data_IF_825495368487
#
_entry.id   IF_825495368487
#
_cell.length_a   1.000
_cell.length_b   1.000
_cell.length_c   1.000
_cell.angle_alpha   90.00
_cell.angle_beta   90.00
_cell.angle_gamma   90.00
#
_symmetry.space_group_name_H-M   'P 1'
#
loop_
_entity.id
_entity.type
_entity.pdbx_description
1 polymer ?
#
# COMPACT_ATOMS: atom_id res chain seq x y z
N UNK A 1 5.41 -4.00 -14.80
CA UNK A 1 6.20 -2.90 -14.28
C UNK A 1 5.31 -1.58 -14.90
N UNK A 2 4.16 -1.29 -13.94
CA UNK A 2 3.59 0.23 -14.20
C UNK A 2 3.40 0.94 -13.15
N UNK A 3 3.79 0.47 -11.85
CA UNK A 3 3.61 1.14 -10.38
C UNK A 3 4.67 2.36 -10.86
N UNK A 4 5.74 2.45 -11.24
CA UNK A 4 6.44 3.72 -11.30
C UNK A 4 5.37 5.19 -11.78
N UNK A 5 5.02 4.28 -13.42
CA UNK A 5 4.32 5.89 -13.76
C UNK A 5 3.04 6.10 -13.33
N UNK A 6 2.69 4.92 -12.74
CA UNK A 6 1.01 4.93 -12.13
C UNK A 6 1.15 6.07 -10.62
N UNK A 7 2.20 5.75 -9.79
CA UNK A 7 2.47 6.49 -8.83
C UNK A 7 2.73 7.71 -9.46
N UNK A 8 3.50 8.48 -10.14
CA UNK A 8 3.89 9.73 -10.95
C UNK A 8 2.55 10.25 -11.36
N UNK A 9 1.49 9.75 -12.00
CA UNK A 9 0.51 9.95 -12.21
C UNK A 9 0.62 10.17 -13.95
N UNK A 10 1.83 9.30 -14.44
CA UNK A 10 2.05 9.32 -16.18
C UNK A 10 0.90 8.28 -17.04
N UNK A 11 0.21 8.01 -16.47
CA UNK A 11 -0.84 7.14 -16.79
C UNK A 11 -2.23 7.22 -16.27
N UNK A 12 -3.29 7.18 -16.49
CA UNK A 12 -4.76 7.26 -15.90
C UNK A 12 -4.89 6.08 -15.67
N UNK A 13 -5.56 6.05 -14.54
CA UNK A 13 -6.14 4.64 -13.68
C UNK A 13 -6.85 4.17 -14.42
N UNK A 14 -8.06 4.70 -15.05
CA UNK A 14 -9.20 4.63 -15.29
C UNK A 14 -8.78 3.92 -17.09
N UNK A 15 -7.97 4.16 -17.17
CA UNK A 15 -7.10 3.35 -19.03
C UNK A 15 -6.98 2.56 -18.81
N UNK A 16 -5.91 2.34 -17.90
CA UNK A 16 -5.57 0.87 -17.07
C UNK A 16 -6.27 -0.44 -16.51
N UNK A 17 -7.76 0.11 -16.03
CA UNK A 17 -8.72 -0.43 -15.35
C UNK A 17 -9.48 -1.09 -16.31
N UNK A 18 -9.56 -0.26 -17.30
CA UNK A 18 -10.73 -0.71 -18.91
C UNK A 18 -10.23 -1.77 -19.22
N UNK A 19 -8.34 -1.40 -19.82
CA UNK A 19 -7.50 -2.96 -20.27
C UNK A 19 -7.07 -3.81 -19.47
N UNK A 20 -6.99 -4.10 -18.15
CA UNK A 20 -7.26 -5.05 -17.46
C UNK A 20 -8.47 -6.03 -17.26
N UNK A 21 -9.56 -5.86 -17.74
CA UNK A 21 -10.66 -6.65 -17.74
C UNK A 21 -10.32 -8.14 -18.04
N UNK A 22 -9.33 -8.31 -19.30
CA UNK A 22 -8.98 -9.32 -19.99
C UNK A 22 -7.69 -10.23 -19.01
N UNK A 23 -7.71 -9.82 -17.65
CA UNK A 23 -6.49 -10.38 -16.86
C UNK A 23 -7.49 -10.06 -15.08
N UNK A 24 -8.07 -11.13 -14.65
CA UNK A 24 -9.12 -11.64 -13.57
C UNK A 24 -7.96 -11.12 -12.37
N UNK A 25 -6.31 -11.58 -12.63
CA UNK A 25 -5.75 -11.51 -11.32
C UNK A 25 -4.74 -9.77 -11.56
N UNK A 26 -4.92 -9.14 -12.24
CA UNK A 26 -3.90 -7.96 -12.91
C UNK A 26 -5.06 -7.53 -12.52
N UNK A 27 -6.40 -7.20 -12.51
CA UNK A 27 -7.90 -6.49 -12.39
C UNK A 27 -7.46 -6.43 -11.02
N UNK A 28 -7.95 -7.74 -10.01
CA UNK A 28 -7.80 -7.29 -8.69
C UNK A 28 -6.98 -6.76 -7.82
N UNK A 29 -5.53 -6.83 -8.40
CA UNK A 29 -4.31 -6.06 -7.90
C UNK A 29 -4.72 -4.63 -7.83
N UNK A 30 -5.01 -4.60 -9.27
CA UNK A 30 -4.98 -3.01 -9.91
C UNK A 30 -6.35 -2.22 -9.16
N UNK A 31 -7.65 -3.09 -8.99
CA UNK A 31 -8.65 -2.19 -8.69
C UNK A 31 -9.34 -2.60 -7.40
N UNK A 32 -8.88 -3.94 -6.91
CA UNK A 32 -9.43 -3.98 -5.54
C UNK A 32 -7.97 -3.62 -4.46
N UNK A 33 -6.88 -4.39 -4.59
CA UNK A 33 -5.76 -3.79 -3.78
C UNK A 33 -5.48 -2.55 -3.55
N UNK A 34 -4.99 -1.90 -5.14
CA UNK A 34 -4.80 -0.37 -4.96
C UNK A 34 -5.78 0.09 -4.43
N UNK A 35 -7.12 0.42 -4.68
CA UNK A 35 -8.51 1.17 -4.06
C UNK A 35 -8.38 1.01 -2.64
N UNK A 36 -8.05 -0.40 -2.06
CA UNK A 36 -8.57 -0.58 -0.77
C UNK A 36 -7.06 -0.01 -0.03
N UNK A 37 -6.14 0.34 -0.69
CA UNK A 37 -5.05 0.80 0.20
C UNK A 37 -5.10 2.38 0.28
N UNK A 38 -5.78 2.86 -0.92
CA UNK A 38 -6.63 4.75 -1.30
C UNK A 38 -7.24 4.43 -0.04
N UNK A 39 -8.59 4.15 0.17
CA UNK A 39 -9.09 3.57 1.13
C UNK A 39 -8.77 3.65 2.54
N UNK A 40 -7.80 2.93 2.92
CA UNK A 40 -6.85 3.27 4.30
C UNK A 40 -6.52 4.00 4.32
N UNK A 41 -5.53 4.54 4.06
CA UNK A 41 -4.66 5.56 4.26
C UNK A 41 -5.41 6.65 4.39
N UNK A 42 -6.58 7.15 3.81
CA UNK A 42 -7.89 8.13 3.34
C UNK A 42 -8.52 8.65 4.96
N UNK A 43 -8.62 6.89 5.88
CA UNK A 43 -9.28 6.86 6.67
C UNK A 43 -8.47 6.73 8.11
N UNK A 44 -7.00 6.34 8.05
CA UNK A 44 -5.74 6.25 8.85
C UNK A 44 -5.41 7.36 8.82
N UNK A 45 -5.26 8.19 8.59
CA UNK A 45 -4.52 9.68 8.21
C UNK A 45 -5.14 10.15 9.73
N UNK A 46 -4.08 10.91 10.51
CA UNK A 46 -2.64 11.11 9.75
C UNK A 46 -1.62 9.52 10.27
N UNK A 47 -2.44 8.64 11.24
CA UNK A 47 -1.72 7.30 11.62
C UNK A 47 -1.32 6.28 11.03
N UNK A 48 -1.90 6.08 9.56
CA UNK A 48 -1.98 5.19 8.29
C UNK A 48 -0.11 4.69 8.22
N UNK A 49 1.01 5.38 8.63
CA UNK A 49 2.17 5.19 8.39
C UNK A 49 2.56 4.43 10.17
N UNK A 50 1.99 4.24 10.72
CA UNK A 50 2.19 3.90 12.11
C UNK A 50 1.37 2.31 12.42
N UNK A 51 2.01 1.80 13.46
CA UNK A 51 1.27 0.64 14.58
C UNK A 51 0.07 0.99 14.78
N UNK A 52 -0.06 2.06 15.21
CA UNK A 52 -1.75 2.84 15.54
C UNK A 52 -2.73 2.35 14.09
N UNK A 53 -1.81 2.66 13.15
CA UNK A 53 -3.36 1.73 11.78
C UNK A 53 -3.49 0.68 11.93
N UNK A 54 -2.82 -0.39 12.65
CA UNK A 54 -3.04 -1.58 12.40
C UNK A 54 -4.34 -2.13 13.13
N UNK A 55 -4.81 -3.21 13.52
CA UNK A 55 -5.87 -4.21 14.02
C UNK A 55 -5.11 -4.16 15.12
N UNK A 56 -5.69 -4.40 16.28
CA UNK A 56 -5.57 -4.85 18.03
C UNK A 56 -5.01 -5.83 17.80
N UNK A 57 -5.12 -7.03 17.32
CA UNK A 57 -4.20 -8.66 17.26
C UNK A 57 -3.26 -8.16 16.83
N UNK A 58 -2.82 -7.40 16.01
CA UNK A 58 -1.27 -7.43 15.42
C UNK A 58 -0.54 -6.69 15.92
N UNK A 59 -1.19 -5.21 16.63
CA UNK A 59 -0.28 -4.32 17.56
C UNK A 59 0.13 -5.10 18.87
N UNK A 60 -1.11 -6.15 19.54
CA UNK A 60 -1.02 -6.88 20.80
C UNK A 60 0.66 -7.82 20.41
N UNK A 61 0.30 -8.25 19.70
CA UNK A 61 1.23 -9.56 19.03
C UNK A 61 2.09 -8.80 19.15
N UNK A 62 2.58 -7.94 18.37
CA UNK A 62 4.01 -7.17 18.26
C UNK A 62 4.66 -6.89 19.65
N UNK A 63 3.57 -6.61 20.32
CA UNK A 63 4.33 -5.16 21.46
C UNK A 63 4.47 -6.69 22.23
N UNK A 64 3.86 -7.67 22.64
CA UNK A 64 4.08 -8.89 23.66
C UNK A 64 5.38 -9.47 23.26
N UNK A 65 6.25 -9.07 21.94
CA UNK A 65 7.21 -9.62 21.80
C UNK A 65 8.29 -8.56 21.31
N UNK A 66 8.14 -7.62 22.00
CA UNK A 66 9.13 -6.06 21.18
C UNK A 66 10.67 -6.89 22.59
N UNK A 67 10.45 -7.41 23.20
CA UNK A 67 11.53 -7.74 24.11
C UNK A 67 12.44 -9.27 23.78
N UNK A 68 11.97 -9.65 22.84
CA UNK A 68 12.55 -11.03 23.04
C UNK A 68 14.03 -10.74 21.91
N UNK A 69 14.80 -11.51 22.16
CA UNK A 69 16.18 -11.64 21.35
C UNK A 69 15.96 -11.49 19.95
N UNK A 70 16.52 -10.92 19.23
CA UNK A 70 16.29 -10.71 17.84
C UNK A 70 17.73 -12.17 17.41
N UNK A 71 17.09 -12.97 16.68
CA UNK A 71 18.06 -13.83 16.30
C UNK A 71 19.55 -13.12 15.29
N UNK A 72 19.26 -12.18 14.66
CA UNK A 72 20.39 -10.91 13.49
C UNK A 72 20.04 -10.04 14.19
N UNK A 73 20.89 -9.01 14.55
CA UNK A 73 20.47 -7.07 14.36
C UNK A 73 21.50 -6.90 13.86
N UNK A 74 20.77 -5.83 12.72
CA UNK A 74 21.35 -5.06 11.86
C UNK A 74 21.30 -3.47 12.13
N UNK A 75 22.32 -2.84 11.66
CA UNK A 75 22.56 -1.32 11.46
C UNK A 75 21.44 -0.81 10.17
N UNK A 76 20.98 0.76 10.29
CA UNK A 76 20.13 1.25 9.58
C UNK A 76 20.93 1.20 8.16
N UNK A 77 22.40 1.82 8.31
CA UNK A 77 23.45 1.52 7.47
C UNK A 77 23.42 0.27 5.89
N UNK A 78 23.61 -0.61 6.96
CA UNK A 78 23.60 -2.33 6.73
C UNK A 78 22.54 -2.31 5.46
N UNK A 79 21.39 -2.29 6.37
CA UNK A 79 20.11 -2.03 5.74
C UNK A 79 19.92 -1.58 4.47
N UNK A 80 20.11 -0.25 4.06
CA UNK A 80 20.37 0.64 3.17
C UNK A 80 21.24 0.48 2.15
N UNK A 81 22.55 -0.21 2.42
CA UNK A 81 23.52 -0.33 1.15
C UNK A 81 23.50 -1.94 1.00
N UNK A 82 22.49 -3.06 1.66
CA UNK A 82 22.10 -4.28 0.70
C UNK A 82 23.46 -5.35 1.67
N UNK A 83 23.85 -5.40 3.05
CA UNK A 83 25.10 -5.79 3.46
C UNK A 83 24.57 -6.59 4.67
N UNK A 84 23.65 -7.08 4.49
CA UNK A 84 23.20 -8.07 5.55
C UNK A 84 24.06 -9.43 5.22
N UNK A 85 23.54 -10.68 6.27
CA UNK A 85 24.30 -11.63 6.07
C UNK A 85 22.82 -12.39 4.98
N UNK A 86 22.01 -12.40 4.51
CA UNK A 86 20.63 -12.69 4.22
C UNK A 86 21.61 -12.47 2.57
N UNK A 87 21.55 -13.57 1.41
CA UNK A 87 21.52 -12.78 0.20
C UNK A 87 20.55 -12.79 -0.56
N UNK A 88 19.20 -13.33 -0.30
CA UNK A 88 18.06 -13.19 -0.86
C UNK A 88 17.84 -11.38 -0.64
N UNK A 89 17.86 -11.21 1.01
CA UNK A 89 17.32 -10.27 1.35
C UNK A 89 18.05 -8.82 0.86
N UNK A 90 19.45 -9.11 0.39
CA UNK A 90 20.70 -8.16 -0.21
C UNK A 90 20.21 -8.15 -1.78
N UNK A 91 19.69 -8.94 -2.42
CA UNK A 91 19.19 -9.05 -3.86
C UNK A 91 18.24 -8.23 -4.02
N UNK A 92 16.91 -8.50 -3.09
CA UNK A 92 16.14 -7.51 -3.41
C UNK A 92 16.06 -6.51 -2.87
N UNK A 93 16.99 -5.53 -1.97
CA UNK A 93 17.68 -4.43 -1.68
C UNK A 93 18.53 -3.62 -2.78
N UNK A 94 19.26 -4.24 -3.63
CA UNK A 94 20.22 -3.83 -4.76
C UNK A 94 19.30 -3.62 -5.82
N UNK A 95 18.24 -4.85 -6.05
CA UNK A 95 16.87 -4.35 -6.84
C UNK A 95 16.10 -2.65 -6.49
N UNK A 96 15.95 -1.97 -5.29
CA UNK A 96 15.52 -0.97 -5.11
C UNK A 96 16.48 -0.35 -5.25
N UNK A 97 17.98 0.07 -4.65
CA UNK A 97 19.13 0.12 -5.17
C UNK A 97 19.37 0.77 -6.56
N UNK A 98 19.56 -0.16 -7.54
CA UNK A 98 19.65 -0.10 -8.95
C UNK A 98 18.64 0.60 -10.02
N UNK A 99 17.68 -0.47 -9.61
CA UNK A 99 16.15 -0.36 -10.65
C UNK A 99 15.09 0.71 -10.05
N UNK A 100 15.22 0.67 -8.79
CA UNK A 100 14.01 1.51 -8.00
C UNK A 100 12.68 0.55 -8.03
N UNK A 101 12.55 -0.73 -8.31
CA UNK A 101 11.42 -1.45 -8.64
C UNK A 101 12.21 -2.58 -7.38
N UNK A 102 10.78 -3.18 -6.91
CA UNK A 102 11.04 -4.70 -6.48
C UNK A 102 9.69 -5.56 -6.52
N UNK A 103 9.73 -6.93 -7.08
CA UNK A 103 8.93 -7.78 -7.43
C UNK A 103 7.84 -7.82 -6.09
N UNK A 104 6.61 -7.74 -6.18
CA UNK A 104 5.36 -7.60 -5.07
C UNK A 104 6.06 -8.96 -4.15
N UNK A 105 5.94 -10.24 -4.44
CA UNK A 105 6.54 -11.70 -3.82
C UNK A 105 7.68 -11.44 -2.93
N UNK A 106 8.55 -10.82 -3.59
CA UNK A 106 10.05 -10.63 -2.85
C UNK A 106 9.64 -9.44 -1.98
N UNK A 107 9.00 -8.33 -2.28
CA UNK A 107 9.03 -7.29 -1.51
C UNK A 107 8.28 -7.53 0.06
N UNK A 108 7.31 -8.17 -0.40
CA UNK A 108 6.38 -9.47 1.23
C UNK A 108 7.44 -10.13 1.99
N UNK A 109 8.40 -10.63 1.15
CA UNK A 109 9.54 -10.96 1.96
C UNK A 109 10.73 -10.29 2.70
N UNK A 110 10.77 -9.42 1.28
CA UNK A 110 11.45 -7.68 1.92
C UNK A 110 11.31 -7.14 3.67
N UNK A 111 9.54 -7.15 3.32
CA UNK A 111 9.57 -6.08 4.37
C UNK A 111 9.24 -6.78 5.91
N UNK A 112 9.08 -8.51 5.76
CA UNK A 112 9.00 -9.30 6.69
C UNK A 112 10.03 -9.44 7.73
N UNK A 113 11.61 -8.87 7.21
CA UNK A 113 12.42 -9.21 7.66
C UNK A 113 13.29 -7.71 8.93
N UNK A 114 12.38 -6.80 8.51
CA UNK A 114 12.44 -5.53 9.39
C UNK A 114 12.27 -5.85 10.81
N UNK A 115 11.17 -6.67 10.85
CA UNK A 115 10.51 -7.33 12.54
C UNK A 115 11.84 -8.22 13.21
N UNK A 116 12.03 -9.09 12.25
CA UNK A 116 13.50 -10.13 12.82
C UNK A 116 14.61 -9.29 13.26
N UNK A 117 14.93 -8.05 12.60
CA UNK A 117 16.21 -7.37 12.90
C UNK A 117 16.57 -6.45 13.29
N UNK A 118 15.25 -6.12 13.47
CA UNK A 118 15.21 -4.61 14.41
C UNK A 118 14.74 -4.79 15.80
N UNK A 119 15.20 -3.48 16.37
CA UNK A 119 15.51 -3.47 17.79
C UNK A 119 13.80 -3.87 18.20
N UNK A 120 12.92 -2.85 18.11
CA UNK A 120 11.50 -2.87 18.46
C UNK A 120 10.45 -2.82 16.80
N UNK A 121 8.68 -3.14 17.10
CA UNK A 121 8.15 -3.74 15.85
C UNK A 121 8.51 -1.78 15.20
N UNK A 122 8.19 -0.33 16.23
CA UNK A 122 7.75 0.66 15.80
C UNK A 122 9.10 1.23 14.92
N UNK A 123 10.48 0.87 15.19
CA UNK A 123 11.63 0.96 14.73
C UNK A 123 11.75 0.33 13.35
N UNK A 124 11.13 -0.66 13.71
CA UNK A 124 11.37 -1.61 12.08
C UNK A 124 10.04 -1.22 11.44
N UNK A 125 9.21 -1.04 11.53
CA UNK A 125 8.17 -0.09 10.78
C UNK A 125 8.56 1.15 9.93
N UNK A 126 9.32 1.87 10.93
CA UNK A 126 9.81 3.35 10.49
C UNK A 126 10.70 3.53 9.80
N UNK A 127 11.98 2.21 10.21
CA UNK A 127 12.81 1.49 8.87
C UNK A 127 12.39 1.60 7.41
N UNK A 128 11.37 0.40 7.53
CA UNK A 128 10.87 -0.54 6.59
C UNK A 128 10.21 0.52 5.65
N UNK A 129 9.19 1.62 6.15
CA UNK A 129 8.83 2.76 5.37
C UNK A 129 10.24 3.51 4.94
N UNK A 130 11.19 4.29 5.47
CA UNK A 130 11.78 5.03 4.87
C UNK A 130 12.97 4.63 4.12
N UNK A 131 13.58 2.92 4.09
CA UNK A 131 13.92 2.00 2.84
C UNK A 131 12.96 2.04 1.61
N UNK A 132 11.57 1.87 1.88
CA UNK A 132 10.72 1.47 1.07
C UNK A 132 10.86 2.99 0.44
N UNK A 133 10.53 3.71 0.99
CA UNK A 133 9.90 5.13 0.49
C UNK A 133 11.18 6.28 -0.39
N UNK A 134 12.40 5.79 0.10
CA UNK A 134 13.91 6.60 -0.12
C UNK A 134 14.40 5.61 -1.34
N UNK A 135 13.99 4.30 -2.06
CA UNK A 135 14.74 3.69 -2.96
C UNK A 135 13.47 3.29 -4.24
N UNK A 136 12.64 3.44 -3.60
CA UNK A 136 11.23 2.75 -4.84
C UNK A 136 10.58 4.14 -5.12
N UNK A 137 10.47 4.02 -6.85
CA UNK A 137 10.28 4.72 -7.34
C UNK A 137 8.54 4.90 -7.66
N UNK A 138 7.91 3.44 -6.48
CA UNK A 138 6.26 3.79 -6.61
C UNK A 138 6.49 3.75 -5.04
N UNK A 139 6.99 4.66 -4.10
CA UNK A 139 7.14 4.86 -2.30
C UNK A 139 6.88 6.08 -2.53
N UNK A 140 6.14 6.16 -1.35
CA UNK A 140 5.61 7.58 -0.68
C UNK A 140 4.17 7.45 -0.74
N UNK A 141 3.41 6.55 -1.65
CA UNK A 141 2.50 5.67 -2.54
C UNK A 141 1.35 5.40 -1.34
N UNK A 142 -0.28 5.40 -1.23
CA UNK A 142 -0.95 5.04 -0.62
C UNK A 142 -0.65 3.23 -0.52
N UNK A 143 -0.57 2.72 -1.55
CA UNK A 143 -0.12 0.83 -2.17
C UNK A 143 1.11 0.78 -1.52
N UNK A 144 2.26 1.32 -1.01
CA UNK A 144 3.46 1.67 -0.51
C UNK A 144 3.26 1.38 0.95
N UNK A 145 2.42 2.38 1.27
CA UNK A 145 1.91 2.26 3.15
C UNK A 145 1.79 1.02 2.75
N UNK A 146 0.42 0.72 2.65
CA UNK A 146 -0.59 -0.51 3.00
C UNK A 146 0.53 -2.04 2.88
N UNK A 147 1.51 -1.99 1.19
CA UNK A 147 2.23 -3.24 1.35
C UNK A 147 3.66 -3.35 2.46
N UNK A 148 3.69 -1.97 3.09
CA UNK A 148 4.90 -2.27 4.20
C UNK A 148 4.29 -2.68 5.15
N UNK A 149 2.76 -1.87 5.77
CA UNK A 149 2.11 -2.44 6.94
C UNK A 149 0.99 -3.55 6.69
N UNK A 150 1.21 -4.50 5.73
CA UNK A 150 0.86 -5.78 5.73
C UNK A 150 1.86 -6.65 5.82
N UNK A 151 3.12 -6.44 6.14
CA UNK A 151 4.28 -7.32 6.76
C UNK A 151 4.46 -7.16 8.26
N UNK A 152 3.18 -5.90 8.83
CA UNK A 152 2.96 -6.11 10.11
C UNK A 152 1.70 -5.85 10.51
N UNK A 153 0.95 -7.12 10.05
CA UNK A 153 -0.52 -7.35 10.11
C UNK A 153 -1.51 -7.03 8.97
N UNK A 154 -1.53 -5.70 8.64
CA UNK A 154 -2.07 -4.87 8.07
C UNK A 154 -3.17 -6.66 6.82
N UNK A 155 -4.44 -6.11 6.60
CA UNK A 155 -4.99 -7.10 5.97
C UNK A 155 -4.93 -8.39 5.95
N UNK A 156 -4.24 -8.87 7.03
CA UNK A 156 -4.05 -10.41 7.38
C UNK A 156 -4.95 -10.80 8.43
N UNK A 157 -4.97 -11.76 8.85
CA UNK A 157 -5.35 -12.19 9.98
C UNK A 157 -4.04 -13.12 11.41
N UNK A 158 -4.47 -13.62 12.30
CA UNK A 158 -3.18 -14.06 13.29
C UNK A 158 -2.59 -15.46 11.76
N UNK A 159 -1.87 -15.94 12.07
CA UNK A 159 -1.04 -17.23 11.40
C UNK A 159 -0.32 -17.68 12.64
N UNK A 160 -0.83 -18.37 13.22
CA UNK A 160 -0.27 -19.42 14.44
C UNK A 160 0.28 -20.45 13.68
N UNK A 161 0.83 -21.59 14.58
CA UNK A 161 1.56 -21.10 16.21
C UNK A 161 1.85 -19.59 16.33
N UNK A 162 1.66 -18.89 17.72
CA UNK A 162 2.89 -17.77 17.79
C UNK A 162 4.16 -18.31 17.67
N UNK A 163 5.32 -17.04 17.71
CA UNK A 163 6.46 -17.63 17.81
C UNK A 163 7.63 -16.12 18.22
N UNK A 164 8.40 -16.35 18.70
CA UNK A 164 9.39 -15.29 19.21
C UNK A 164 9.47 -14.51 18.28
N UNK A 165 9.67 -13.03 18.07
CA UNK A 165 9.82 -11.76 17.76
C UNK A 165 8.59 -11.64 16.92
N UNK A 166 8.50 -12.37 15.74
CA UNK A 166 7.02 -12.27 14.77
C UNK A 166 5.77 -12.63 15.32
N UNK A 167 5.75 -13.29 16.57
CA UNK A 167 4.37 -13.51 17.23
C UNK A 167 3.62 -13.99 16.27
N UNK A 168 2.29 -13.97 15.39
CA UNK A 168 1.36 -14.00 14.97
C UNK A 168 1.41 -13.53 13.32
N UNK A 169 2.05 -12.93 13.22
CA UNK A 169 2.59 -12.69 11.68
C UNK A 169 2.33 -13.65 10.96
N UNK A 170 2.01 -13.49 9.74
CA UNK A 170 2.30 -14.49 8.75
C UNK A 170 3.59 -14.52 8.20
N UNK A 171 4.55 -16.18 8.65
CA UNK A 171 6.36 -16.29 8.49
C UNK A 171 6.40 -16.16 6.49
N UNK A 172 7.17 -15.51 6.21
CA UNK A 172 7.59 -14.97 5.18
C UNK A 172 9.10 -15.51 5.28
N UNK A 173 9.94 -16.75 5.43
CA UNK A 173 11.75 -16.99 5.44
C UNK A 173 12.01 -16.83 3.92
N UNK A 174 13.22 -16.11 4.06
CA UNK A 174 13.61 -15.52 2.25
C UNK A 174 14.16 -16.76 2.06
N UNK A 175 14.97 -17.97 2.60
CA UNK A 175 14.98 -19.23 1.94
C UNK A 175 13.83 -19.77 0.83
N UNK A 176 12.71 -19.26 0.90
CA UNK A 176 11.51 -19.76 -0.09
C UNK A 176 12.19 -18.93 -0.97
N UNK A 177 12.88 -17.94 -1.67
CA UNK A 177 13.50 -17.67 -2.93
C UNK A 177 14.75 -17.82 -3.05
N UNK A 178 15.47 -18.89 -2.58
CA UNK A 178 16.73 -18.89 -2.82
C UNK A 178 16.71 -20.00 -4.30
N UNK A 179 15.86 -20.77 -4.57
CA UNK A 179 15.83 -21.26 -5.59
C UNK A 179 15.98 -20.58 -7.04
N UNK A 180 15.24 -19.21 -6.83
CA UNK A 180 15.24 -18.40 -7.68
C UNK A 180 16.46 -17.07 -7.91
N UNK A 181 17.11 -17.05 -6.82
CA UNK A 181 18.22 -16.29 -6.49
C UNK A 181 19.39 -15.95 -7.37
N UNK A 182 19.72 -16.93 -8.08
CA UNK A 182 21.18 -16.68 -8.82
C UNK A 182 20.32 -15.97 -10.01
N UNK A 183 19.21 -16.16 -11.23
CA UNK A 183 18.56 -15.81 -12.10
C UNK A 183 18.42 -14.06 -11.41
N UNK A 184 17.56 -13.75 -10.32
CA UNK A 184 17.71 -12.53 -9.40
C UNK A 184 18.74 -11.71 -9.84
N UNK A 185 19.56 -12.61 -8.83
CA UNK A 185 20.92 -11.37 -9.23
C UNK A 185 21.20 -11.40 -10.41
N UNK A 186 21.06 -12.24 -11.67
CA UNK A 186 21.59 -11.93 -12.93
C UNK A 186 20.60 -10.98 -12.87
N UNK A 187 19.44 -10.80 -13.31
CA UNK A 187 18.91 -9.84 -13.32
C UNK A 187 19.14 -8.00 -12.79
N UNK A 188 19.21 -8.47 -11.23
CA UNK A 188 19.67 -7.40 -10.43
C UNK A 188 20.56 -6.36 -10.70
N UNK A 189 22.23 -7.41 -10.73
CA UNK A 189 23.46 -6.98 -11.01
C UNK A 189 23.73 -6.92 -12.44
N UNK A 190 23.25 -7.82 -13.08
CA UNK A 190 23.33 -7.91 -14.62
C UNK A 190 23.53 -6.39 -15.49
N UNK A 191 24.58 -6.78 -16.55
CA UNK A 191 24.69 -5.18 -17.38
C UNK A 191 23.16 -4.38 -17.71
N UNK A 192 23.03 -3.52 -17.61
CA UNK A 192 21.86 -3.27 -18.25
C UNK A 192 21.70 -3.37 -19.91
N UNK A 193 21.18 -4.40 -19.88
CA UNK A 193 20.97 -4.76 -21.45
C UNK A 193 19.81 -4.16 -21.77
N UNK A 194 19.65 -3.22 -21.99
CA UNK A 194 18.35 -2.65 -21.83
C UNK A 194 16.81 -3.25 -22.39
N UNK A 195 16.24 -3.39 -21.96
CA UNK A 195 15.08 -4.38 -22.45
C UNK A 195 14.13 -3.04 -22.50
N UNK A 196 14.42 -2.73 -23.77
CA UNK A 196 13.33 -1.89 -24.72
C UNK A 196 13.09 -3.13 -25.08
N UNK A 197 11.46 -2.62 -25.31
CA UNK A 197 10.20 -3.73 -25.65
C UNK A 197 10.70 -4.35 -27.10
N UNK A 198 11.09 -6.01 -26.70
CA UNK A 198 10.74 -6.78 -27.42
C UNK A 198 10.05 -6.91 -28.61
N UNK A 199 9.76 -6.00 -29.48
CA UNK A 199 8.16 -5.82 -30.17
C UNK A 199 8.71 -4.43 -31.52
N UNK A 200 9.41 -5.14 -32.85
CA UNK A 200 8.99 -4.76 -33.58
C UNK A 200 7.83 -3.82 -34.17
N UNK A 201 6.68 -3.48 -32.67
CA UNK A 201 5.81 -2.87 -33.07
C UNK A 201 5.23 -1.52 -33.18
N UNK A 202 5.78 -1.37 -35.19
CA UNK A 202 5.67 -0.04 -34.79
C UNK A 202 3.88 0.73 -34.45
N UNK A 203 4.87 1.69 -33.67
CA UNK A 203 2.87 2.28 -32.63
C UNK A 203 2.84 3.34 -34.00
N UNK A 204 1.90 3.10 -34.18
CA UNK A 204 1.21 3.57 -35.67
C UNK A 204 0.25 4.57 -34.62
N UNK A 205 0.45 6.09 -34.42
CA UNK A 205 -0.85 6.83 -33.80
C UNK A 205 -1.66 6.74 -34.00
N UNK A 206 -2.55 6.34 -33.16
CA UNK A 206 -4.40 6.19 -33.21
C UNK A 206 -4.87 7.35 -33.78
N UNK A 207 -5.67 7.46 -34.59
CA UNK A 207 -6.29 8.53 -35.11
C UNK A 207 -6.96 9.50 -33.91
N UNK A 208 -7.19 10.81 -34.19
CA UNK A 208 -7.73 11.74 -32.71
C UNK A 208 -9.01 11.01 -32.67
N UNK A 209 -9.60 10.47 -31.66
CA UNK A 209 -10.73 10.02 -31.16
C UNK A 209 -12.00 11.47 -31.81
N UNK A 210 -12.61 11.41 -32.94
CA UNK A 210 -13.67 12.79 -32.80
C UNK A 210 -14.22 12.91 -31.86
N UNK A 211 -14.13 14.51 -31.59
CA UNK A 211 -15.11 15.02 -30.42
C UNK A 211 -16.54 14.95 -30.77
N UNK A 212 -17.12 14.35 -30.28
CA UNK A 212 -18.70 14.33 -29.60
C UNK A 212 -19.23 15.34 -30.12
N UNK A 213 -19.94 15.74 -31.01
CA UNK A 213 -20.37 16.58 -31.16
C UNK A 213 -21.40 16.92 -29.99
N UNK A 214 -21.77 18.19 -29.23
CA UNK A 214 -22.67 18.15 -28.78
C UNK A 214 -24.28 17.96 -29.14
N UNK A 215 -24.86 17.00 -29.29
CA UNK A 215 -25.99 16.63 -29.09
C UNK A 215 -27.45 17.52 -28.81
N UNK A 216 -28.21 18.34 -28.76
CA UNK A 216 -29.15 19.41 -27.86
C UNK A 216 -29.69 18.25 -27.39
N UNK A 217 -30.16 18.52 -26.24
CA UNK A 217 -30.71 17.66 -25.42
C UNK A 217 -32.54 17.41 -25.84
N UNK A 218 -33.12 16.44 -25.32
CA UNK A 218 -34.76 16.59 -25.74
C UNK A 218 -35.56 17.56 -24.46
N UNK A 219 -35.88 18.24 -24.77
CA UNK A 219 -36.85 19.41 -24.24
C UNK A 219 -37.97 18.52 -23.40
N UNK A 220 -38.06 18.76 -21.95
CA UNK A 220 -38.67 18.28 -21.06
C UNK A 220 -40.30 18.92 -21.52
N UNK A 221 -41.19 17.83 -21.50
CA UNK A 221 -42.48 18.20 -21.05
C UNK A 221 -43.15 16.87 -20.26
N UNK A 222 -43.74 17.42 -19.18
CA UNK A 222 -44.38 16.39 -18.33
C UNK A 222 -45.95 15.32 -18.87
N UNK A 223 -46.17 14.25 -18.20
CA UNK A 223 -46.94 13.42 -18.54
C UNK A 223 -47.62 12.89 -17.31
N UNK A 224 -48.33 12.76 -16.68
CA UNK A 224 -49.34 12.69 -15.65
C UNK A 224 -50.11 11.05 -15.76
N UNK A 225 -49.78 10.49 -15.05
CA UNK A 225 -51.50 9.35 -14.75
C UNK A 225 -51.30 7.57 -15.43
N UNK A 226 -50.78 7.04 -15.56
CA UNK A 226 -51.95 5.63 -14.45
C UNK A 226 -51.42 4.17 -14.80
N UNK A 227 -51.59 3.29 -13.88
CA UNK A 227 -51.73 2.16 -13.23
C UNK A 227 -52.13 1.34 -14.39
N UNK A 228 -51.19 0.21 -14.44
CA UNK A 228 -51.87 -1.10 -14.18
C UNK A 228 -50.71 -2.22 -13.63
N UNK A 229 -51.52 -3.43 -12.99
CA UNK A 229 -50.96 -4.73 -12.71
C UNK A 229 -50.17 -5.90 -13.40
N UNK A 230 -49.46 -6.47 -12.85
CA UNK A 230 -49.37 -7.70 -13.53
C UNK A 230 -48.12 -8.69 -12.18
N UNK A 231 -48.46 -9.29 -11.17
CA UNK A 231 -48.78 -10.50 -10.59
C UNK A 231 -47.11 -11.16 -10.58
N UNK A 232 -46.30 -11.74 -9.64
CA UNK A 232 -45.13 -12.27 -9.14
C UNK A 232 -45.34 -14.06 -9.69
N UNK A 233 -44.55 -14.69 -9.60
CA UNK A 233 -43.98 -15.45 -8.21
C UNK A 233 -43.18 -15.87 -7.69
N UNK A 234 -43.26 -15.98 -6.66
CA UNK A 234 -42.28 -16.10 -5.47
C UNK A 234 -41.33 -17.47 -5.57
N UNK A 235 -40.13 -17.39 -5.41
CA UNK A 235 -39.42 -18.75 -5.19
C UNK A 235 -38.41 -18.36 -3.76
N UNK A 236 -38.75 -19.13 -2.76
CA UNK A 236 -38.06 -19.05 -1.24
C UNK A 236 -36.80 -19.51 -0.96
N UNK A 237 -35.85 -18.95 -0.26
CA UNK A 237 -34.74 -19.48 0.20
C UNK A 237 -34.71 -18.92 1.51
N UNK A 238 -34.49 -19.29 2.66
CA UNK A 238 -34.77 -19.44 3.86
C UNK A 238 -33.83 -18.34 4.26
N UNK A 239 -34.15 -18.13 5.38
CA UNK A 239 -32.70 -17.30 7.43
C UNK A 239 -32.81 -17.74 7.97
N UNK A 240 -32.02 -18.03 9.04
CA UNK A 240 -32.25 -17.98 10.24
C UNK A 240 -32.18 -16.68 10.49
N UNK A 241 -32.53 -16.09 11.98
CA UNK A 241 -32.65 -15.06 13.03
C UNK A 241 -31.43 -14.58 13.48
N UNK A 242 -31.72 -13.57 13.53
CA UNK A 242 -30.79 -12.05 14.15
C UNK A 242 -31.64 -11.66 15.65
N UNK A 243 -31.25 -11.71 17.16
CA UNK A 243 -32.20 -11.16 17.89
C UNK A 243 -31.95 -9.99 18.08
N UNK A 244 -32.55 -8.74 18.42
CA UNK A 244 -33.58 -7.43 18.37
C UNK A 244 -32.17 -7.36 19.20
N UNK A 245 -31.95 -5.44 18.32
CA UNK A 245 -31.55 -4.55 19.61
C UNK A 245 -32.16 -3.05 19.34
N UNK A 246 -32.49 -2.22 20.33
CA UNK A 246 -33.33 -1.09 20.14
C UNK A 246 -32.90 -0.28 19.43
N UNK A 247 -33.14 0.92 19.10
CA UNK A 247 -32.73 2.07 18.31
C UNK A 247 -32.63 3.16 19.32
N UNK A 248 -30.85 3.31 19.43
CA UNK A 248 -30.90 4.96 19.88
C UNK A 248 -30.86 5.79 19.41
N UNK A 249 -31.44 7.39 19.84
CA UNK A 249 -31.63 8.47 19.17
C UNK A 249 -30.43 9.38 18.48
N UNK A 250 -31.29 10.17 17.64
CA UNK A 250 -29.57 10.98 16.87
C UNK A 250 -29.04 12.22 17.20
N UNK A 251 -28.00 12.06 17.30
CA UNK A 251 -27.07 12.66 17.84
C UNK A 251 -27.02 14.17 17.23
N UNK A 252 -27.31 15.52 18.20
CA UNK A 252 -26.93 16.84 17.40
C UNK A 252 -26.10 17.19 16.96
N UNK A 253 -25.86 17.69 15.55
CA UNK A 253 -24.38 18.72 15.30
C UNK A 253 -24.02 19.25 16.00
N UNK A 254 -22.69 19.09 16.53
CA UNK A 254 -21.49 20.02 17.20
C UNK A 254 -21.15 20.78 15.93
N UNK A 255 -21.93 22.32 16.86
CA UNK A 255 -20.48 23.65 15.95
C UNK A 255 -19.34 23.52 16.12
N UNK A 256 -19.03 23.96 14.96
CA UNK A 256 -17.24 23.74 14.69
C UNK A 256 -17.09 25.11 15.02
N UNK A 257 -15.83 25.88 16.23
CA UNK A 257 -15.19 27.08 16.51
C UNK A 257 -14.23 27.70 15.39
N UNK A 258 -13.95 29.01 15.12
CA UNK A 258 -13.66 29.47 14.02
C UNK A 258 -12.25 29.63 14.31
N UNK A 259 -11.22 29.52 12.73
CA UNK A 259 -9.93 29.59 13.05
C UNK A 259 -9.50 30.73 13.01
N UNK A 260 -8.54 31.34 14.19
CA UNK A 260 -7.78 32.69 14.38
C UNK A 260 -6.73 32.71 13.87
N UNK A 261 -6.38 33.53 12.50
CA UNK A 261 -4.85 33.26 12.10
C UNK A 261 -3.72 34.37 13.28
N UNK A 262 -3.07 33.56 13.48
CA UNK A 262 -1.50 34.24 14.66
C UNK A 262 -0.61 34.45 13.37
N UNK A 263 -0.29 36.09 13.56
CA UNK A 263 1.02 36.17 12.37
C UNK A 263 2.21 35.55 12.75
N UNK A 264 3.22 35.16 11.99
CA UNK A 264 4.49 34.46 12.27
C UNK A 264 5.69 36.04 11.94
N UNK A 265 6.34 36.14 13.48
CA UNK A 265 7.35 36.67 13.84
C UNK A 265 8.84 35.50 13.44
N UNK A 266 9.70 36.61 12.52
CA UNK A 266 10.67 35.46 12.76
C UNK A 266 11.87 35.67 14.14
N UNK A 267 12.97 34.54 14.50
CA UNK A 267 13.73 34.83 15.54
C UNK A 267 15.05 35.61 14.60
N UNK A 268 15.92 36.44 15.03
CA UNK A 268 17.30 37.02 14.50
C UNK A 268 17.96 36.40 15.36
N UNK A 269 19.31 36.14 14.96
CA UNK A 269 20.51 35.48 15.60
C UNK A 269 21.22 36.21 16.47
N UNK A 270 21.53 36.14 17.97
CA UNK A 270 22.09 36.87 18.70
C UNK A 270 23.43 35.88 19.32
N UNK A 271 24.27 36.38 18.20
CA UNK A 271 25.97 36.09 18.84
C UNK A 271 26.03 36.63 20.13
N UNK A 272 26.42 36.36 21.17
CA UNK A 272 27.65 36.50 22.32
C UNK A 272 28.05 35.60 22.49
N UNK A 273 29.24 34.78 22.32
CA UNK A 273 30.45 34.86 22.93
C UNK A 273 30.98 35.66 23.89
N UNK A 274 31.66 36.27 25.02
CA UNK A 274 32.80 36.64 25.54
C UNK A 274 33.30 35.97 26.80
N UNK A 275 34.15 35.84 26.91
CA UNK A 275 35.12 35.18 27.51
C UNK A 275 35.73 36.11 29.12
N UNK A 276 35.83 34.30 30.06
CA UNK A 276 37.01 34.20 30.93
C UNK A 276 36.27 33.41 32.07
#
# INVERSE_FOLDING_TARGET
RLSAYHHLGMVSPFRIAQAATSSPKFADEFLTWRELSFHFCRHRYPHHGSLAALEAWAVNSLRKHASDPRPQSHTYTELCAATTKDAVWNAAQRSLLRHGELHNNIRMTWGKRFVDWVADPEHALRWALDINHRFALDGCDPCSYAGVLWCFGLFDGPKGPERPVTGLLRPRPSAKHRGILEAYERLVDGPDLGRGPTGTGTLTPSPPHPRRASEPGPSRSPCTTASNLCTTPKTQCNKPSAPHSTPCPPAAPLSAPPLTAAPLTPPCPGNSCQPT
#
